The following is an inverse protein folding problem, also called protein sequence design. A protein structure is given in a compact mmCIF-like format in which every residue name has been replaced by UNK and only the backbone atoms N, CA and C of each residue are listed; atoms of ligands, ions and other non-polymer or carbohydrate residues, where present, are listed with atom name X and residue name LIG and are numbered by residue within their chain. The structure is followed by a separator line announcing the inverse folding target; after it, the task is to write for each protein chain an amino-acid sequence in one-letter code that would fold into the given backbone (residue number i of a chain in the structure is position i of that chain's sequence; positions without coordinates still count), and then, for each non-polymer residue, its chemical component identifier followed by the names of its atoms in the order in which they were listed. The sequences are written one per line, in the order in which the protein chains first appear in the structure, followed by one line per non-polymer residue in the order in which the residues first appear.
data_IF_034848158327
#
_entry.id   IF_034848158327
#
_cell.length_a   1.000
_cell.length_b   1.000
_cell.length_c   1.000
_cell.angle_alpha   90.00
_cell.angle_beta   90.00
_cell.angle_gamma   90.00
#
_symmetry.space_group_name_H-M   'P 1'
#
loop_
_entity.id
_entity.type
_entity.pdbx_description
1 polymer ?
#
# COMPACT_ATOMS: atom_id res chain seq x y z
N UNK A 1 2.48 -9.92 -4.77
CA UNK A 1 2.69 -9.96 -5.62
C UNK A 1 1.28 -10.84 -6.47
N UNK A 2 0.96 -10.30 -7.66
CA UNK A 2 -0.65 -10.51 -7.94
C UNK A 2 -0.72 -11.89 -8.62
N UNK A 3 -1.33 -12.83 -9.12
CA UNK A 3 -1.66 -13.99 -9.65
C UNK A 3 -3.38 -13.86 -9.79
N UNK A 4 -3.61 -13.82 -10.97
CA UNK A 4 -4.67 -14.56 -11.83
C UNK A 4 -6.43 -13.91 -11.37
N UNK A 5 -7.09 -13.73 -12.32
CA UNK A 5 -8.63 -13.49 -11.58
C UNK A 5 -9.02 -13.49 -10.42
N UNK A 6 -9.36 -12.64 -9.95
CA UNK A 6 -10.10 -12.69 -8.68
C UNK A 6 -11.28 -13.49 -8.43
N UNK A 7 -11.25 -14.88 -7.97
CA UNK A 7 -12.57 -15.54 -7.79
C UNK A 7 -12.87 -15.34 -6.52
N UNK A 8 -13.85 -15.09 -6.02
CA UNK A 8 -14.51 -14.94 -5.01
C UNK A 8 -14.02 -14.01 -3.45
N UNK A 9 -12.41 -14.38 -4.11
CA UNK A 9 -12.24 -13.41 -2.45
C UNK A 9 -11.29 -12.45 -3.41
N UNK A 10 -11.42 -11.05 -2.67
CA UNK A 10 -10.57 -9.87 -3.28
C UNK A 10 -9.34 -9.69 -3.28
N UNK A 11 -8.99 -8.67 -3.98
CA UNK A 11 -7.35 -8.71 -4.35
C UNK A 11 -6.36 -8.70 -2.81
N UNK A 12 -7.08 -8.13 -1.49
CA UNK A 12 -6.53 -8.09 -0.32
C UNK A 12 -6.24 -9.25 0.09
N UNK A 13 -6.75 -10.42 -0.42
CA UNK A 13 -6.37 -11.80 -0.01
C UNK A 13 -5.20 -12.91 -0.64
N UNK A 14 -4.95 -13.67 0.50
CA UNK A 14 -4.04 -14.66 -0.59
C UNK A 14 -3.97 -15.42 -1.84
N UNK A 15 -5.24 -15.72 -2.16
CA UNK A 15 -6.21 -16.46 -3.19
C UNK A 15 -5.62 -15.44 -4.45
N UNK A 16 -5.09 -14.54 -4.69
CA UNK A 16 -4.42 -14.03 -5.94
C UNK A 16 -3.06 -13.65 -5.67
N UNK A 17 -2.48 -13.92 -4.63
CA UNK A 17 -1.06 -13.86 -5.05
C UNK A 17 -0.25 -15.54 -5.51
N UNK A 18 0.95 -15.09 -5.92
CA UNK A 18 1.96 -16.20 -5.56
C UNK A 18 2.49 -16.95 -4.51
N UNK A 19 2.30 -16.32 -3.36
CA UNK A 19 2.52 -16.23 -1.88
C UNK A 19 3.86 -15.56 -1.27
N UNK A 20 4.04 -15.79 -0.48
CA UNK A 20 5.65 -14.43 -0.20
C UNK A 20 6.55 -14.58 -0.40
N UNK A 21 6.77 -13.02 -0.87
CA UNK A 21 7.78 -12.46 -1.76
C UNK A 21 9.30 -13.44 -1.68
N UNK A 22 9.83 -13.88 -2.21
CA UNK A 22 10.89 -14.52 -2.37
C UNK A 22 12.35 -14.36 -2.70
N UNK A 23 13.78 -14.21 -2.15
CA UNK A 23 14.89 -13.86 -2.65
C UNK A 23 14.88 -14.38 -4.27
N UNK A 24 14.41 -15.75 -4.79
CA UNK A 24 14.53 -15.99 -5.85
C UNK A 24 13.69 -15.23 -6.92
N UNK A 25 12.31 -14.85 -6.68
CA UNK A 25 11.71 -14.27 -7.90
C UNK A 25 12.14 -13.09 -7.77
N UNK A 26 12.50 -12.32 -6.88
CA UNK A 26 13.39 -10.83 -6.95
C UNK A 26 14.66 -10.61 -7.70
N UNK A 27 15.20 -11.63 -7.66
CA UNK A 27 16.57 -11.83 -8.37
C UNK A 27 16.46 -12.50 -9.73
N UNK A 28 15.13 -13.02 -10.28
CA UNK A 28 14.22 -13.30 -11.91
C UNK A 28 13.49 -12.19 -12.20
N UNK A 29 13.19 -11.04 -11.21
CA UNK A 29 12.65 -9.57 -11.63
C UNK A 29 13.62 -8.91 -12.47
N UNK A 30 12.89 -7.91 -13.02
CA UNK A 30 13.31 -7.23 -14.41
C UNK A 30 13.77 -5.47 -13.72
N UNK A 31 12.57 -5.61 -12.16
CA UNK A 31 12.67 -4.76 -11.48
C UNK A 31 13.95 -4.81 -10.75
N UNK A 32 14.81 -3.70 -10.24
CA UNK A 32 15.68 -3.89 -9.74
C UNK A 32 15.50 -4.02 -7.93
N UNK A 33 16.54 -4.69 -6.94
CA UNK A 33 15.33 -4.51 -5.94
C UNK A 33 15.69 -3.57 -5.07
N UNK A 34 16.42 -2.62 -5.04
CA UNK A 34 16.35 -1.23 -4.28
C UNK A 34 15.45 -0.23 -5.06
N UNK A 35 14.35 -0.30 -5.99
CA UNK A 35 13.16 0.21 -6.20
C UNK A 35 11.97 -0.73 -5.90
N UNK A 36 12.31 -1.94 -5.42
CA UNK A 36 10.71 -2.74 -4.72
C UNK A 36 10.52 -2.11 -3.55
N UNK A 37 9.58 -1.25 -3.12
CA UNK A 37 8.74 -0.80 -2.19
C UNK A 37 8.39 -2.32 -1.12
N UNK A 38 8.52 -1.85 0.23
CA UNK A 38 7.97 -3.40 1.27
C UNK A 38 7.18 -2.68 2.31
N UNK A 39 7.71 -1.71 2.41
CA UNK A 39 7.28 -0.67 4.03
C UNK A 39 7.70 0.71 3.56
N UNK A 40 6.46 1.45 4.17
CA UNK A 40 6.78 3.09 4.45
C UNK A 40 6.74 3.01 5.77
N UNK A 41 6.61 4.86 6.20
CA UNK A 41 6.22 5.24 7.33
C UNK A 41 5.11 5.57 7.08
N UNK A 42 4.01 5.47 7.93
CA UNK A 42 2.68 4.91 8.15
C UNK A 42 1.46 5.65 8.13
N UNK A 43 0.60 5.65 7.46
CA UNK A 43 -0.33 6.81 7.12
C UNK A 43 -1.31 6.49 8.37
N UNK A 44 -1.86 7.78 8.76
CA UNK A 44 -3.51 7.45 9.40
C UNK A 44 -4.30 6.28 8.76
N UNK A 45 -4.97 5.12 9.34
CA UNK A 45 -5.60 4.13 9.02
C UNK A 45 -6.64 4.97 8.57
N UNK A 46 -7.68 3.84 7.67
CA UNK A 46 -8.97 4.01 8.19
C UNK A 46 -10.19 4.10 9.02
N UNK A 47 -10.98 4.91 9.33
CA UNK A 47 -11.68 4.43 10.61
C UNK A 47 -12.21 3.27 10.42
N UNK A 48 -12.86 2.71 9.34
CA UNK A 48 -13.51 1.36 9.44
C UNK A 48 -13.04 0.44 9.42
N UNK A 49 -11.47 0.20 9.29
CA UNK A 49 -10.42 -0.47 9.27
C UNK A 49 -9.33 -0.94 10.24
N UNK A 50 -9.01 0.37 10.57
CA UNK A 50 -7.75 0.43 11.14
C UNK A 50 -7.88 1.08 12.32
N UNK A 51 -8.95 0.25 13.48
CA UNK A 51 -9.71 0.73 14.83
C UNK A 51 -9.03 -0.90 15.62
N UNK A 52 -8.14 -0.35 16.61
CA UNK A 52 -7.63 -1.29 17.68
C UNK A 52 -8.86 -1.86 18.53
N UNK A 53 -9.18 -3.13 18.03
CA UNK A 53 -10.01 -3.82 18.73
C UNK A 53 -9.98 -4.55 20.44
N UNK A 54 -8.75 -4.34 20.95
CA UNK A 54 -8.36 -4.79 22.24
C UNK A 54 -7.29 -4.10 22.82
N UNK A 55 -7.53 -3.63 24.23
CA UNK A 55 -6.53 -2.73 24.54
C UNK A 55 -4.97 -3.38 24.96
N UNK A 56 -4.50 -3.40 24.32
CA UNK A 56 -2.71 -4.05 24.98
C UNK A 56 -2.32 -3.51 25.88
N UNK A 57 -2.33 -4.38 27.02
CA UNK A 57 -2.12 -4.29 28.29
C UNK A 57 -1.31 -5.05 29.16
N UNK A 58 -0.25 -5.07 29.67
CA UNK A 58 0.02 -6.39 30.97
C UNK A 58 -0.33 -5.93 32.45
N UNK A 59 -0.46 -7.06 33.29
CA UNK A 59 -0.72 -6.65 34.36
C UNK A 59 -0.18 -7.84 35.38
N UNK A 60 -0.78 -8.37 36.96
CA UNK A 60 0.13 -9.04 37.42
C UNK A 60 -0.71 -10.60 37.03
N UNK A 61 -2.18 -10.48 36.46
CA UNK A 61 -3.10 -11.80 36.26
C UNK A 61 -3.29 -11.66 34.74
N UNK A 62 -3.75 -12.62 33.56
CA UNK A 62 -4.73 -12.48 32.88
C UNK A 62 -5.83 -12.76 33.27
N UNK A 63 -7.07 -12.76 32.51
CA UNK A 63 -8.47 -12.51 33.36
C UNK A 63 -8.88 -14.12 33.07
N UNK A 64 -8.45 -15.10 33.36
CA UNK A 64 -8.47 -16.35 34.25
C UNK A 64 -7.60 -16.43 35.52
N UNK A 65 -6.92 -15.70 35.75
CA UNK A 65 -6.47 -15.30 37.02
C UNK A 65 -4.66 -16.00 37.24
N UNK A 66 -4.41 -16.68 35.76
CA UNK A 66 -3.09 -16.92 35.47
C UNK A 66 -2.17 -15.93 35.59
N UNK A 67 -0.70 -16.44 35.97
CA UNK A 67 0.11 -15.05 35.60
C UNK A 67 0.62 -14.64 34.43
N UNK A 68 0.62 -13.81 34.03
CA UNK A 68 0.57 -13.20 32.63
C UNK A 68 2.11 -12.84 32.47
N UNK A 69 2.29 -13.78 31.26
CA UNK A 69 3.71 -13.70 31.24
C UNK A 69 4.37 -12.58 30.31
N UNK A 70 3.87 -11.22 30.14
CA UNK A 70 4.18 -10.24 29.86
C UNK A 70 4.38 -9.74 30.73
N UNK A 71 3.97 -9.76 32.41
CA UNK A 71 4.28 -9.08 33.72
C UNK A 71 6.08 -9.11 33.84
N UNK A 72 6.23 -10.57 33.27
CA UNK A 72 7.91 -10.98 33.99
C UNK A 72 8.06 -10.74 35.78
N UNK A 73 6.46 -11.63 36.30
CA UNK A 73 6.37 -11.48 38.48
C UNK A 73 6.18 -10.06 38.64
N UNK A 74 6.09 -9.20 37.88
CA UNK A 74 5.70 -7.79 38.77
C UNK A 74 4.25 -7.82 38.73
N UNK A 75 3.92 -7.04 39.61
CA UNK A 75 2.31 -6.40 40.18
C UNK A 75 2.02 -5.34 39.37
N UNK A 76 2.73 -4.53 38.54
CA UNK A 76 2.67 -3.80 38.04
C UNK A 76 1.92 -3.64 37.10
N UNK A 77 0.46 -2.98 36.51
CA UNK A 77 -0.52 -2.91 35.03
C UNK A 77 -0.08 -2.05 34.04
N UNK A 78 0.15 -2.07 32.98
CA UNK A 78 0.62 -0.89 32.32
C UNK A 78 -0.32 -1.21 31.22
N UNK A 79 -0.78 -0.45 30.45
CA UNK A 79 -1.65 0.02 29.19
C UNK A 79 -0.63 0.46 28.18
N UNK A 80 -1.04 0.23 26.97
CA UNK A 80 0.18 0.90 25.99
C UNK A 80 -0.68 1.69 25.30
N UNK A 81 -1.65 0.97 24.79
CA UNK A 81 -2.89 1.14 23.58
C UNK A 81 -4.18 0.84 23.50
N UNK A 82 -5.13 1.66 23.70
CA UNK A 82 -6.40 1.06 24.11
C UNK A 82 -7.44 0.98 23.36
N UNK A 83 -8.27 0.05 23.09
CA UNK A 83 -9.40 -0.67 22.85
C UNK A 83 -9.81 1.22 21.80
N UNK A 84 -10.40 0.96 20.36
CA UNK A 84 -10.95 2.29 19.68
C UNK A 84 -10.09 3.16 19.67
N UNK A 85 -8.87 3.26 19.88
CA UNK A 85 -7.71 4.12 19.37
C UNK A 85 -7.05 3.59 17.75
N UNK A 86 -6.85 4.78 16.95
CA UNK A 86 -6.99 4.48 15.64
C UNK A 86 -5.20 4.33 15.13
N UNK A 87 -4.96 2.97 14.85
CA UNK A 87 -3.79 2.40 14.05
C UNK A 87 -3.67 2.72 12.67
N UNK A 88 -2.47 2.89 12.47
CA UNK A 88 -1.74 3.42 11.25
C UNK A 88 -1.38 2.45 10.39
N UNK A 89 -1.79 2.40 9.10
CA UNK A 89 -1.25 1.48 7.85
C UNK A 89 0.09 1.48 7.63
N UNK A 90 0.88 0.52 6.95
CA UNK A 90 2.24 1.07 6.66
C UNK A 90 2.97 -0.03 5.25
N UNK A 91 1.79 -0.74 4.97
CA UNK A 91 1.38 -1.69 3.81
C UNK A 91 0.17 -1.14 2.68
N UNK A 92 0.87 -1.07 1.68
CA UNK A 92 -0.28 -0.20 0.50
C UNK A 92 -1.35 -1.39 0.07
N UNK A 93 -2.61 -0.95 0.23
CA UNK A 93 -3.75 -1.86 -0.17
C UNK A 93 -3.76 -2.62 -1.44
N UNK A 94 -2.69 -2.39 -2.58
CA UNK A 94 -2.65 -2.96 -3.53
C UNK A 94 -2.48 -2.01 -4.59
N UNK A 95 -3.22 -3.31 -5.98
CA UNK A 95 -3.57 -1.76 -7.05
C UNK A 95 -4.93 -1.24 -7.05
N UNK A 96 -4.65 -0.19 -7.88
CA UNK A 96 -6.11 0.76 -8.05
C UNK A 96 -6.09 1.72 -9.29
N UNK A 97 -7.15 2.48 -9.36
CA UNK A 97 -7.28 3.03 -10.64
C UNK A 97 -7.58 4.06 -10.94
N UNK A 98 -7.67 5.25 -11.13
CA UNK A 98 -8.62 6.24 -10.87
C UNK A 98 -10.25 6.48 -12.05
N UNK A 99 -11.06 6.61 -11.27
CA UNK A 99 -12.60 6.68 -11.54
C UNK A 99 -12.89 8.33 -11.76
N UNK A 100 -13.12 8.37 -13.16
CA UNK A 100 -13.31 9.39 -13.45
C UNK A 100 -14.99 9.87 -13.58
N UNK A 101 -15.97 8.99 -13.33
CA UNK A 101 -17.43 9.25 -12.56
C UNK A 101 -17.93 9.30 -11.29
N UNK A 102 -17.09 8.74 -10.54
CA UNK A 102 -17.02 8.88 -9.30
C UNK A 102 -15.93 9.56 -8.01
N UNK A 103 -14.98 10.21 -9.25
CA UNK A 103 -13.75 11.48 -8.85
C UNK A 103 -12.87 10.69 -7.61
N UNK A 104 -12.62 8.97 -7.73
CA UNK A 104 -11.97 8.57 -6.40
C UNK A 104 -11.10 7.60 -6.62
N UNK A 105 -10.26 7.21 -6.28
CA UNK A 105 -9.60 6.49 -6.43
C UNK A 105 -10.21 4.88 -5.92
N UNK A 106 -10.10 4.17 -6.82
CA UNK A 106 -11.08 2.29 -6.60
C UNK A 106 -9.78 1.57 -6.68
N UNK A 107 -9.75 0.27 -5.85
CA UNK A 107 -8.88 -0.66 -5.99
C UNK A 107 -10.08 -1.76 -7.01
N UNK A 108 -8.86 -2.57 -7.86
CA UNK A 108 -8.96 -3.38 -8.88
C UNK A 108 -10.30 -4.09 -8.44
N UNK A 109 -11.56 -4.02 -9.26
CA UNK A 109 -12.22 -5.34 -8.86
C UNK A 109 -12.11 -6.68 -8.52
N UNK A 110 -12.54 -7.56 -7.82
CA UNK A 110 -12.58 -8.74 -7.81
C UNK A 110 -13.14 -9.65 -9.15
N UNK A 111 -12.47 -10.41 -9.49
CA UNK A 111 -12.53 -10.54 -11.45
C UNK A 111 -11.58 -10.23 -12.48
N UNK A 112 -11.25 -8.69 -11.57
CA UNK A 112 -10.03 -7.57 -12.56
C UNK A 112 -9.26 -8.72 -13.64
N UNK A 113 -9.53 -8.05 -14.62
CA UNK A 113 -8.46 -8.56 -15.91
C UNK A 113 -7.27 -7.88 -15.92
N UNK A 114 -5.97 -9.07 -15.39
CA UNK A 114 -4.52 -8.12 -15.36
C UNK A 114 -3.83 -8.50 -16.73
N UNK A 115 -4.59 -9.07 -17.92
CA UNK A 115 -3.97 -9.34 -18.96
C UNK A 115 -3.36 -8.22 -19.75
N UNK A 116 -3.89 -6.57 -19.80
CA UNK A 116 -3.60 -5.57 -20.11
C UNK A 116 -2.16 -5.09 -19.55
N UNK A 117 -2.88 -4.98 -17.96
CA UNK A 117 -1.63 -4.73 -16.81
C UNK A 117 0.25 -5.35 -17.85
N UNK A 118 -0.27 -7.15 -17.57
CA UNK A 118 0.99 -7.62 -17.49
C UNK A 118 1.55 -7.69 -18.94
N UNK A 119 0.69 -7.13 -19.95
CA UNK A 119 1.27 -6.70 -21.89
C UNK A 119 2.31 -5.49 -21.29
N UNK A 120 1.50 -4.36 -20.68
CA UNK A 120 1.94 -3.08 -20.98
C UNK A 120 3.39 -3.11 -20.35
N UNK A 121 3.27 -3.76 -18.70
CA UNK A 121 4.72 -4.08 -18.04
C UNK A 121 5.64 -4.78 -18.36
N UNK A 122 5.03 -6.05 -19.60
CA UNK A 122 6.26 -6.65 -20.12
C UNK A 122 6.65 -5.16 -20.69
N UNK A 123 5.92 -4.72 -21.94
CA UNK A 123 6.91 -3.85 -22.73
C UNK A 123 7.07 -2.30 -22.20
N UNK A 124 6.85 -2.24 -20.68
CA UNK A 124 7.43 -1.30 -20.07
C UNK A 124 7.10 0.46 -20.22
N UNK A 125 5.38 -0.03 -21.21
CA UNK A 125 5.03 1.32 -21.53
C UNK A 125 3.47 0.76 -21.10
N UNK A 126 2.76 1.38 -19.92
CA UNK A 126 1.61 1.26 -19.19
C UNK A 126 1.20 2.58 -19.47
N UNK A 127 -0.03 2.87 -20.24
CA UNK A 127 -0.93 4.14 -19.53
C UNK A 127 -1.46 4.45 -18.46
N UNK A 128 -1.60 5.42 -18.03
CA UNK A 128 -2.21 6.15 -16.79
C UNK A 128 -3.23 5.13 -16.35
N UNK A 129 -3.38 4.59 -15.27
CA UNK A 129 -4.33 3.79 -14.78
C UNK A 129 -5.27 4.75 -14.14
N UNK A 130 -6.32 4.82 -15.08
CA UNK A 130 -7.57 5.33 -15.20
C UNK A 130 -8.48 3.79 -15.42
N UNK A 131 -10.39 3.83 -15.22
CA UNK A 131 -11.47 3.31 -15.47
C UNK A 131 -11.26 2.74 -16.72
N UNK A 132 -11.21 3.19 -17.46
CA UNK A 132 -10.55 2.88 -19.60
C UNK A 132 -9.49 2.30 -19.82
N UNK A 133 -8.89 2.14 -18.96
CA UNK A 133 -7.41 1.69 -19.15
C UNK A 133 -7.48 0.64 -19.07
N UNK A 134 -7.70 -0.01 -18.20
CA UNK A 134 -7.50 -1.68 -17.80
C UNK A 134 -6.19 -1.70 -17.08
N UNK A 135 -5.56 -0.34 -16.37
CA UNK A 135 -4.27 -0.82 -16.03
C UNK A 135 -4.38 0.06 -14.29
N UNK A 136 -3.48 -0.41 -13.93
CA UNK A 136 -3.52 -0.04 -12.16
C UNK A 136 -2.21 0.57 -11.73
N UNK A 137 -1.71 0.94 -10.81
CA UNK A 137 -1.09 1.63 -10.31
C UNK A 137 -0.88 1.01 -8.43
N UNK A 138 0.11 0.46 -7.66
CA UNK A 138 0.06 0.22 -5.84
C UNK A 138 -0.81 1.46 -5.47
N UNK A 139 -1.82 1.61 -4.52
CA UNK A 139 -2.03 2.49 -4.17
C UNK A 139 -1.61 2.75 -2.93
N UNK A 140 -0.73 3.97 -2.49
CA UNK A 140 0.66 4.71 -1.70
C UNK A 140 -0.09 5.11 -1.16
N UNK A 141 -1.54 5.66 -0.68
CA UNK A 141 -1.70 6.13 0.43
C UNK A 141 -1.63 5.48 1.68
N UNK A 142 -1.48 4.47 1.76
CA UNK A 142 -1.22 4.08 3.27
C UNK A 142 0.35 4.26 3.40
N UNK A 143 0.95 5.56 2.85
CA UNK A 143 2.37 6.29 3.39
C UNK A 143 2.01 7.22 3.29
N UNK A 144 2.60 7.98 4.52
CA UNK A 144 2.79 9.21 4.82
C UNK A 144 4.20 10.21 5.20
N UNK A 145 4.21 11.20 4.40
CA UNK A 145 5.21 12.15 4.79
C UNK A 145 5.05 13.27 6.14
N UNK A 146 5.30 12.30 7.16
CA UNK A 146 5.61 12.43 8.90
C UNK A 146 6.77 13.17 8.91
N UNK A 147 7.64 13.07 8.09
CA UNK A 147 9.19 13.92 8.77
C UNK A 147 9.10 15.01 8.12
N UNK A 148 9.28 16.52 9.06
CA UNK A 148 9.53 17.84 8.82
C UNK A 148 7.83 18.49 8.17
N UNK A 149 7.64 19.63 7.66
CA UNK A 149 6.59 20.61 7.85
C UNK A 149 6.42 21.21 6.27
N UNK A 150 4.70 21.58 6.03
CA UNK A 150 4.49 21.62 4.67
C UNK A 150 5.15 20.70 3.64
N UNK A 151 5.38 21.54 2.57
CA UNK A 151 5.44 20.83 1.42
C UNK A 151 7.68 20.39 1.81
N UNK A 152 7.91 19.61 0.93
CA UNK A 152 9.39 19.03 1.34
C UNK A 152 9.25 17.88 2.71
N UNK A 153 7.96 17.66 2.90
CA UNK A 153 8.34 16.97 4.15
C UNK A 153 8.19 15.37 3.49
N UNK A 154 8.99 14.68 3.84
CA UNK A 154 9.40 13.20 3.63
C UNK A 154 8.85 12.10 4.40
N UNK A 155 8.67 11.06 3.72
CA UNK A 155 8.91 9.67 4.00
C UNK A 155 9.37 8.42 3.77
N UNK A 156 10.26 7.65 4.71
CA UNK A 156 11.21 6.86 4.30
C UNK A 156 10.37 5.69 3.93
N UNK A 157 11.12 4.82 2.93
CA UNK A 157 10.49 3.48 2.52
C UNK A 157 11.49 2.40 2.69
N UNK A 158 11.36 1.64 2.84
CA UNK A 158 12.13 0.33 3.12
C UNK A 158 12.09 -0.73 1.83
N UNK A 159 13.05 -0.97 1.08
CA UNK A 159 13.41 -1.09 -0.67
C UNK A 159 13.77 -3.07 -0.01
N UNK A 160 13.43 -3.72 -0.98
CA UNK A 160 13.56 -5.07 -0.92
C UNK A 160 15.07 -6.21 -0.98
N UNK A 161 15.88 -4.66 -1.16
CA UNK A 161 17.26 -5.02 -0.93
C UNK A 161 17.99 -4.19 0.49
N UNK A 162 16.86 -4.14 1.28
CA UNK A 162 17.25 -3.32 2.64
C UNK A 162 17.69 -2.37 2.52
N UNK A 163 17.83 -1.62 1.93
CA UNK A 163 17.89 -0.06 1.67
C UNK A 163 16.79 0.75 2.13
N UNK A 164 16.65 1.60 2.67
CA UNK A 164 15.76 2.76 3.38
C UNK A 164 16.15 4.06 2.19
N UNK A 165 15.33 4.61 1.60
CA UNK A 165 14.80 5.71 0.75
C UNK A 165 14.18 6.60 0.97
N UNK A 166 14.13 7.49 0.69
CA UNK A 166 13.79 9.01 1.61
C UNK A 166 12.59 9.71 -0.05
N UNK A 167 11.35 9.65 -0.16
CA UNK A 167 10.32 10.54 -0.90
C UNK A 167 9.96 11.65 -0.14
N UNK A 168 9.71 12.60 -1.06
CA UNK A 168 9.50 14.10 -0.87
C UNK A 168 8.48 14.38 -1.38
N UNK A 169 7.34 14.52 -0.08
CA UNK A 169 6.00 15.43 -0.82
C UNK A 169 6.46 17.01 -1.39
N UNK A 170 5.61 16.97 -2.49
CA UNK A 170 5.62 18.46 -3.49
C UNK A 170 5.17 18.78 -3.15
N UNK A 171 3.69 18.65 -3.29
CA UNK A 171 2.25 19.21 -3.23
C UNK A 171 1.70 19.98 -2.15
N UNK A 172 2.23 19.23 -0.65
CA UNK A 172 1.89 19.61 0.38
C UNK A 172 0.59 18.87 1.21
N UNK A 173 -0.14 18.13 0.93
CA UNK A 173 -0.88 16.91 0.91
C UNK A 173 -0.43 15.44 1.98
N UNK A 174 0.67 15.83 2.06
CA UNK A 174 1.45 14.30 2.70
C UNK A 174 1.14 12.82 2.16
N UNK A 175 0.62 12.66 1.69
CA UNK A 175 1.02 11.33 0.34
C UNK A 175 1.46 11.86 -0.72
N UNK A 176 1.84 10.53 -1.26
CA UNK A 176 2.57 10.07 -2.46
C UNK A 176 2.70 9.72 -3.61
N UNK A 177 2.20 10.48 -4.32
CA UNK A 177 1.41 9.89 -5.74
C UNK A 177 2.33 9.25 -6.78
N UNK A 178 2.03 7.38 -6.80
CA UNK A 178 2.60 7.30 -7.96
C UNK A 178 2.77 7.25 -9.42
N UNK A 179 1.69 8.46 -9.77
CA UNK A 179 1.32 8.74 -11.14
C UNK A 179 0.34 8.46 -11.82
N UNK A 180 -0.90 8.26 -10.58
CA UNK A 180 -2.66 8.37 -10.51
C UNK A 180 -3.06 9.86 -11.39
N UNK A 181 -4.20 10.08 -12.19
CA UNK A 181 -3.96 11.31 -12.98
C UNK A 181 -5.72 12.18 -12.03
N UNK A 182 -4.85 12.08 -11.16
CA UNK A 182 -6.05 13.12 -10.16
C UNK A 182 -5.83 14.61 -10.47
N UNK A 183 -7.33 15.10 -10.76
CA UNK A 183 -7.77 16.95 -11.41
C UNK A 183 -7.03 17.48 -10.67
N UNK A 184 -6.77 18.40 -10.46
CA UNK A 184 -6.21 19.58 -9.74
C UNK A 184 -7.61 21.21 -9.86
N UNK A 185 -8.50 20.22 -9.92
CA UNK A 185 -9.37 21.30 -10.14
C UNK A 185 -10.93 21.12 -9.29
N UNK A 186 -10.74 20.06 -8.69
CA UNK A 186 -11.74 19.35 -7.55
C UNK A 186 -11.80 20.44 -6.25
N UNK A 187 -12.63 20.12 -5.36
CA UNK A 187 -13.32 20.79 -4.05
C UNK A 187 -11.79 20.13 -3.15
N UNK A 188 -11.70 20.88 -1.87
CA UNK A 188 -10.82 20.42 -0.81
C UNK A 188 -11.63 19.09 -0.42
N UNK A 189 -12.97 19.11 -0.12
CA UNK A 189 -13.41 17.99 0.71
C UNK A 189 -13.27 16.55 -0.61
N UNK A 190 -13.38 16.57 -1.81
CA UNK A 190 -13.13 15.71 -2.45
C UNK A 190 -11.68 15.44 -2.25
N UNK A 191 -10.70 16.30 -2.69
CA UNK A 191 -9.14 15.54 -2.07
C UNK A 191 -9.29 15.02 -0.75
N UNK A 192 -9.16 15.35 0.48
CA UNK A 192 -9.54 14.73 1.65
C UNK A 192 -10.28 13.38 1.59
N UNK A 193 -11.02 12.59 0.59
CA UNK A 193 -11.45 11.35 0.13
C UNK A 193 -10.68 10.97 -0.81
N UNK A 194 -10.07 11.67 -1.95
CA UNK A 194 -9.13 10.91 -2.73
C UNK A 194 -7.84 10.54 -1.91
N UNK A 195 -7.47 11.09 -1.15
CA UNK A 195 -6.10 11.43 -0.21
C UNK A 195 -5.00 12.34 -1.24
N UNK A 196 -5.12 12.41 -2.75
CA UNK A 196 -3.71 13.02 -3.16
C UNK A 196 -4.65 14.30 -3.46
N UNK A 197 -3.98 15.45 -3.82
CA UNK A 197 -4.00 17.01 -3.78
C UNK A 197 -3.89 17.11 -5.38
N UNK A 198 -3.19 16.45 -6.49
CA UNK A 198 -3.42 16.49 -7.84
C UNK A 198 -2.41 15.26 -8.65
N UNK A 199 -2.49 15.10 -9.67
CA UNK A 199 -1.51 14.12 -10.51
C UNK A 199 -0.02 14.73 -10.63
N UNK A 200 0.42 15.30 -9.42
CA UNK A 200 1.78 15.33 -8.92
C UNK A 200 2.48 14.08 -9.24
N UNK A 201 3.53 13.38 -9.56
CA UNK A 201 4.36 12.60 -9.56
C UNK A 201 5.26 12.67 -8.48
N UNK A 202 5.43 11.98 -7.38
CA UNK A 202 6.23 12.05 -6.46
C UNK A 202 7.38 10.53 -5.96
N UNK A 203 6.35 9.61 -6.89
CA UNK A 203 6.64 8.37 -6.69
C UNK A 203 7.24 7.86 -8.09
N UNK A 204 8.30 8.50 -9.07
CA UNK A 204 8.85 7.51 -10.29
C UNK A 204 8.75 6.43 -10.03
N UNK A 205 8.09 5.80 -11.47
CA UNK A 205 8.84 3.77 -11.48
C UNK A 205 10.34 3.66 -11.16
N UNK A 206 11.13 4.99 -11.79
CA UNK A 206 12.48 5.04 -11.66
C UNK A 206 13.39 5.18 -10.52
N UNK A 207 12.36 5.39 -9.47
CA UNK A 207 12.90 5.09 -7.88
C UNK A 207 12.45 4.60 -7.00
N UNK A 208 10.96 4.29 -7.55
CA UNK A 208 10.26 2.88 -6.97
C UNK A 208 9.20 2.53 -7.93
N UNK A 209 8.89 1.13 -7.60
CA UNK A 209 8.01 0.57 -8.68
C UNK A 209 6.58 0.67 -8.24
N UNK A 210 6.32 0.94 -8.04
CA UNK A 210 4.53 1.00 -8.23
C UNK A 210 3.44 -0.02 -9.49
N UNK A 211 4.37 -0.99 -10.04
CA UNK A 211 3.35 -1.62 -11.10
C UNK A 211 2.82 -2.99 -10.17
N UNK A 212 2.32 -4.10 -10.87
CA UNK A 212 1.51 -5.17 -9.87
C UNK A 212 2.34 -6.28 -10.26
N UNK A 213 3.19 -6.65 -11.23
CA UNK A 213 4.00 -8.01 -11.49
C UNK A 213 5.95 -7.37 -11.29
N UNK A 214 6.30 -8.30 -10.76
CA UNK A 214 7.52 -8.35 -11.13
C UNK A 214 8.73 -9.09 -11.98
N UNK A 215 7.39 -9.99 -12.19
CA UNK A 215 8.00 -10.69 -13.27
C UNK A 215 6.91 -11.22 -14.30
N UNK A 216 7.36 -11.81 -15.74
CA UNK A 216 6.13 -12.08 -16.54
C UNK A 216 5.53 -12.99 -16.16
N UNK A 217 4.14 -12.47 -16.17
CA UNK A 217 2.96 -13.58 -16.11
C UNK A 217 3.13 -15.12 -16.93
N UNK A 218 3.84 -14.94 -18.28
CA UNK A 218 3.53 -15.61 -19.25
C UNK A 218 3.72 -16.64 -19.06
N UNK A 219 5.13 -17.05 -17.86
CA UNK A 219 5.28 -18.47 -17.13
C UNK A 219 4.08 -19.50 -16.39
N UNK A 220 3.42 -18.53 -15.75
CA UNK A 220 2.65 -18.88 -14.87
C UNK A 220 1.02 -19.37 -15.59
N UNK A 221 0.72 -20.41 -15.55
CA UNK A 221 -0.31 -21.29 -15.98
C UNK A 221 -2.05 -20.77 -15.51
N UNK A 222 -1.93 -19.50 -14.71
CA UNK A 222 -3.01 -19.12 -14.18
C UNK A 222 -3.13 -17.50 -14.50
N UNK A 223 -3.19 -17.38 -15.47
CA UNK A 223 -3.27 -16.23 -16.49
C UNK A 223 -3.92 -16.03 -18.07
N UNK A 224 -4.13 -17.50 -18.12
CA UNK A 224 -5.27 -17.91 -19.14
C UNK A 224 -6.01 -18.16 -19.00
#
# INVERSE_FOLDING_TARGET
VAIGNPASQGLKGLSTTTGALTRRLLETSKIVSSTVPLLGDAAPGDADEAILAATLSYGPSLNDGSADPFSNGNTVSKKFITQGELLVESFNDGPAYWDSASQSLNLIQQGGNLSLQAACEAAGSCPAPTDSSSTYLQDTRDWFAIHGGGKGATCNILMADGSVKVFNDLNGDKYLNPGFPVPNNLTVADYAGIGYKDGTVELPPSEMFNGVFLVSPSGYKVFE
#
